data_IF_004374019301
#
_entry.id   IF_004374019301
#
_cell.length_a   1.000
_cell.length_b   1.000
_cell.length_c   1.000
_cell.angle_alpha   90.00
_cell.angle_beta   90.00
_cell.angle_gamma   90.00
#
_symmetry.space_group_name_H-M   'P 1'
#
loop_
_entity.id
_entity.type
_entity.pdbx_description
1 polymer ?
#
# COMPACT_ATOMS: atom_id res chain seq x y z
N UNK A 1 10.58 -6.62 -7.92
CA UNK A 1 9.80 -7.64 -7.27
C UNK A 1 9.21 -7.81 -6.47
N UNK A 2 8.39 -8.87 -6.00
CA UNK A 2 7.30 -8.51 -5.79
C UNK A 2 6.99 -8.99 -4.57
N UNK A 3 6.19 -8.33 -3.49
CA UNK A 3 6.57 -8.76 -1.96
C UNK A 3 5.91 -10.08 -1.77
N UNK A 4 6.86 -10.87 -0.74
CA UNK A 4 6.13 -12.37 -0.28
C UNK A 4 5.06 -12.10 0.18
N UNK A 5 3.64 -12.75 -0.48
CA UNK A 5 2.74 -13.05 0.14
C UNK A 5 2.35 -13.01 1.41
N UNK A 6 3.15 -13.95 2.18
CA UNK A 6 2.85 -14.13 3.48
C UNK A 6 3.16 -12.70 4.22
N UNK A 7 4.15 -11.84 4.20
CA UNK A 7 4.07 -10.61 4.35
C UNK A 7 2.60 -9.82 4.04
N UNK A 8 2.42 -10.01 3.05
CA UNK A 8 0.68 -9.37 2.80
C UNK A 8 0.07 -9.31 4.14
N UNK A 9 0.01 -10.44 4.63
CA UNK A 9 -1.55 -10.91 5.29
C UNK A 9 -0.91 -9.79 6.91
N UNK A 10 0.10 -9.89 6.84
CA UNK A 10 0.82 -9.02 8.48
C UNK A 10 1.37 -7.51 8.22
N UNK A 11 1.47 -7.04 6.73
CA UNK A 11 1.52 -5.62 6.69
C UNK A 11 0.37 -4.71 7.03
N UNK A 12 0.81 -3.69 7.69
CA UNK A 12 -0.07 -2.25 8.03
C UNK A 12 0.48 -1.15 8.10
N UNK A 13 -0.53 -0.10 7.79
CA UNK A 13 0.22 1.48 7.97
C UNK A 13 0.95 1.27 9.53
N UNK A 14 1.94 2.04 9.74
CA UNK A 14 2.85 2.36 11.08
C UNK A 14 1.86 3.00 11.51
N UNK A 15 1.28 4.10 10.84
CA UNK A 15 0.80 5.32 11.40
C UNK A 15 -1.29 4.85 12.61
N UNK A 16 -1.99 4.42 11.42
CA UNK A 16 -2.91 4.29 11.60
C UNK A 16 -3.12 2.33 11.91
N UNK A 17 -2.40 1.49 11.35
CA UNK A 17 -2.50 0.23 11.54
C UNK A 17 -3.43 -0.71 10.84
N UNK A 18 -3.80 0.16 9.51
CA UNK A 18 -5.04 -0.48 8.69
C UNK A 18 -4.26 -0.89 8.17
N UNK A 19 -5.29 -1.46 6.93
CA UNK A 19 -4.52 -1.94 5.68
C UNK A 19 -4.13 -1.08 4.55
N UNK A 20 -3.53 -1.76 3.47
CA UNK A 20 -2.54 -0.95 2.75
C UNK A 20 -3.10 -1.55 0.86
N UNK A 21 -3.36 -0.70 0.00
CA UNK A 21 -3.06 -1.56 -1.33
C UNK A 21 -1.81 -1.90 -1.69
N UNK A 22 -1.83 -2.87 -2.39
CA UNK A 22 -0.54 -3.29 -2.75
C UNK A 22 -0.67 -2.73 -4.50
N UNK A 23 0.51 -2.21 -4.94
CA UNK A 23 0.75 -1.82 -6.06
C UNK A 23 1.97 -2.77 -6.66
N UNK A 24 1.75 -4.14 -7.03
CA UNK A 24 3.46 -4.53 -7.53
C UNK A 24 3.63 -4.23 -8.91
N UNK A 25 3.06 -3.53 -9.56
CA UNK A 25 3.58 -2.52 -10.71
C UNK A 25 4.36 -1.57 -10.80
N UNK A 26 3.88 -1.01 -9.69
CA UNK A 26 4.35 0.56 -9.38
C UNK A 26 5.74 0.36 -7.65
N UNK A 27 5.51 -0.87 -7.43
CA UNK A 27 6.51 -1.41 -6.09
C UNK A 27 6.29 -0.08 -5.11
N UNK A 28 4.66 -0.05 -4.50
CA UNK A 28 4.16 0.68 -3.46
C UNK A 28 3.17 0.39 -2.77
N UNK A 29 2.85 0.68 -1.50
CA UNK A 29 1.77 0.07 -0.98
C UNK A 29 1.33 1.72 -0.56
N UNK A 30 -0.09 1.34 -0.65
CA UNK A 30 -0.98 2.86 -0.39
C UNK A 30 -1.89 2.91 0.35
N UNK A 31 -1.86 3.91 1.34
CA UNK A 31 -2.57 4.10 2.75
C UNK A 31 -3.48 5.33 1.78
N UNK A 32 -5.23 4.99 1.81
CA UNK A 32 -5.96 5.66 1.01
C UNK A 32 -6.55 6.78 2.08
N UNK A 33 -6.58 5.97 3.49
CA UNK A 33 -6.85 7.24 4.38
C UNK A 33 -6.82 8.56 4.75
N UNK A 34 -4.83 8.24 4.60
CA UNK A 34 -4.16 9.17 5.14
C UNK A 34 -3.14 9.45 3.70
N UNK A 35 -3.88 9.16 2.69
CA UNK A 35 -3.61 9.47 1.26
C UNK A 35 -1.87 9.67 1.50
N UNK A 36 -0.93 8.28 1.46
CA UNK A 36 0.43 8.13 2.04
C UNK A 36 0.88 6.88 1.54
N UNK A 37 1.40 6.96 0.60
CA UNK A 37 2.41 5.81 -0.08
C UNK A 37 3.40 5.32 0.27
N UNK A 38 4.05 3.86 0.72
CA UNK A 38 5.12 3.73 1.33
C UNK A 38 6.42 2.68 -0.08
N UNK A 39 7.01 3.13 -0.16
CA UNK A 39 8.07 2.15 -1.20
C UNK A 39 8.17 1.48 -0.99
N UNK A 40 8.32 0.26 -1.95
CA UNK A 40 8.83 -1.03 -1.85
C UNK A 40 9.79 -1.55 -2.79
N UNK A 41 11.03 -1.57 -2.15
CA UNK A 41 12.36 -1.67 -2.53
C UNK A 41 13.10 -3.01 -2.52
N UNK A 42 13.53 -3.87 -3.23
CA UNK A 42 14.07 -4.90 -3.70
C UNK A 42 13.10 -5.26 -2.65
N UNK A 43 11.72 -6.16 -2.52
CA UNK A 43 10.57 -6.70 -1.97
C UNK A 43 10.55 -6.12 -0.60
N UNK A 44 10.88 -5.33 -0.10
CA UNK A 44 11.08 -5.08 1.54
C UNK A 44 10.61 -3.86 1.48
N UNK A 45 9.60 -3.74 2.39
CA UNK A 45 8.24 -2.58 2.08
C UNK A 45 9.04 -1.34 3.33
N UNK A 46 9.39 -0.57 3.00
CA UNK A 46 10.03 0.85 4.18
C UNK A 46 8.84 1.45 4.65
N UNK A 47 8.39 0.56 5.66
CA UNK A 47 7.30 1.68 6.25
C UNK A 47 7.57 2.44 7.59
N UNK A 48 8.31 3.45 7.30
CA UNK A 48 8.92 4.22 8.08
C UNK A 48 8.06 5.90 7.75
N UNK A 49 6.89 6.39 8.94
CA UNK A 49 6.50 7.67 9.01
C UNK A 49 7.32 8.66 8.09
N UNK A 50 8.17 8.65 8.67
CA UNK A 50 9.18 9.94 7.80
C UNK A 50 9.59 9.55 6.10
N UNK A 51 9.54 8.55 5.91
CA UNK A 51 9.67 7.87 4.15
C UNK A 51 8.72 8.15 3.65
N UNK A 52 7.39 8.38 4.28
CA UNK A 52 5.88 8.03 2.93
C UNK A 52 6.01 9.15 2.49
N UNK A 53 5.45 8.98 1.55
CA UNK A 53 5.04 9.78 0.79
C UNK A 53 3.85 10.73 0.14
N UNK A 54 3.49 11.65 0.18
CA UNK A 54 2.07 12.13 0.46
C UNK A 54 1.60 12.15 -1.00
N UNK A 55 0.42 11.94 -1.40
CA UNK A 55 -0.09 11.53 -2.35
C UNK A 55 -1.15 12.45 -2.31
N UNK A 56 -1.11 13.46 -3.83
CA UNK A 56 -2.24 14.65 -3.94
C UNK A 56 -3.93 13.94 -4.54
N UNK A 57 -4.77 14.37 -4.81
CA UNK A 57 -6.10 13.86 -5.11
C UNK A 57 -5.87 13.50 -6.53
N UNK A 58 -4.90 13.90 -7.16
CA UNK A 58 -5.17 13.37 -8.67
C UNK A 58 -4.62 12.42 -8.89
N UNK A 59 -3.52 12.20 -7.68
CA UNK A 59 -2.85 10.75 -7.42
C UNK A 59 -3.60 10.13 -7.23
N UNK A 60 -4.26 10.06 -6.24
CA UNK A 60 -5.33 9.56 -4.72
C UNK A 60 -6.30 8.45 -5.97
N UNK A 61 -6.84 9.48 -6.91
CA UNK A 61 -8.07 9.01 -7.59
C UNK A 61 -7.89 7.50 -8.68
N UNK A 62 -6.48 8.27 -8.92
CA UNK A 62 -5.91 7.63 -10.22
C UNK A 62 -5.48 5.91 -9.41
N UNK A 63 -5.06 6.17 -8.35
CA UNK A 63 -4.28 4.63 -7.58
C UNK A 63 -6.17 4.36 -7.49
N UNK A 64 -6.96 4.77 -6.70
CA UNK A 64 -8.31 4.12 -6.41
C UNK A 64 -8.95 3.57 -7.73
N UNK A 65 -8.84 4.13 -8.42
CA UNK A 65 -9.52 3.47 -9.70
C UNK A 65 -8.89 2.57 -10.35
N UNK A 66 -7.37 2.23 -10.10
CA UNK A 66 -6.45 1.26 -10.95
C UNK A 66 -7.14 0.43 -9.87
N UNK A 67 -6.73 0.24 -8.10
CA UNK A 67 -7.17 -0.65 -7.65
C UNK A 67 -8.68 -1.64 -7.75
N UNK A 68 -9.42 -0.64 -8.29
CA UNK A 68 -10.91 -1.53 -8.52
C UNK A 68 -10.97 -1.84 -9.85
N UNK A 69 -10.15 -1.77 -10.58
CA UNK A 69 -10.08 -2.14 -11.88
C UNK A 69 -8.93 -3.60 -12.29
N UNK A 70 -7.81 -3.16 -11.48
CA UNK A 70 -7.10 -4.26 -11.35
C UNK A 70 -6.52 -5.15 -10.22
N UNK A 71 -7.71 -5.08 -8.97
CA UNK A 71 -8.50 -6.36 -7.95
C UNK A 71 -6.93 -5.95 -7.44
N UNK A 72 -6.41 -4.86 -7.20
CA UNK A 72 -5.31 -4.41 -6.33
C UNK A 72 -5.52 -5.43 -4.96
N UNK A 73 -4.95 -6.33 -4.47
CA UNK A 73 -4.58 -6.72 -2.85
C UNK A 73 -4.43 -5.71 -2.16
N UNK A 74 -5.52 -6.14 -1.15
CA UNK A 74 -5.15 -4.85 0.23
C UNK A 74 -4.16 -6.05 0.96
N UNK A 75 -3.51 -5.45 1.92
CA UNK A 75 -2.90 -5.55 3.30
C UNK A 75 -3.81 -5.95 4.47
N UNK A 76 -3.08 -6.74 5.16
CA UNK A 76 -3.75 -6.81 6.75
C UNK A 76 -4.34 -8.31 6.65
N UNK A 77 -4.80 -8.51 7.99
CA UNK A 77 -5.71 -9.89 8.00
C UNK A 77 -7.13 -9.69 7.69
N UNK A 78 -7.66 -10.70 6.84
CA UNK A 78 -8.80 -10.99 6.51
C UNK A 78 -9.38 -10.33 7.21
N UNK A 79 -10.83 -9.73 7.23
CA UNK A 79 -11.54 -9.24 7.73
C UNK A 79 -12.43 -10.16 8.40
N UNK A 80 -12.48 -10.54 9.36
CA UNK A 80 -13.38 -11.90 9.95
C UNK A 80 -14.80 -11.40 9.92
#
# INVERSE_FOLDING_TARGET
MSLDPLLLDVLACPEDKGPLLWFDDEDILYNPRLRKSYAVVDGVPVLLTDEAAAVGESEHERLLAKADTNQVRATGPAPG
#
